data_IF_991123382804
#
_entry.id   IF_991123382804
#
_cell.length_a   1.000
_cell.length_b   1.000
_cell.length_c   1.000
_cell.angle_alpha   90.00
_cell.angle_beta   90.00
_cell.angle_gamma   90.00
#
_symmetry.space_group_name_H-M   'P 1'
#
loop_
_entity.id
_entity.type
_entity.pdbx_description
1 polymer ?
#
# COMPACT_ATOMS: atom_id res chain seq x y z
N UNK A 1 -13.97 8.09 13.19
CA UNK A 1 -14.19 6.91 13.18
C UNK A 1 -12.57 7.18 12.37
N UNK A 2 -11.30 6.26 12.99
CA UNK A 2 -10.12 6.32 11.59
C UNK A 2 -10.17 5.75 10.83
N UNK A 3 -10.15 6.10 9.95
CA UNK A 3 -9.95 5.59 8.55
C UNK A 3 -9.39 3.89 8.25
N UNK A 4 -9.97 3.04 7.99
CA UNK A 4 -10.13 1.92 7.88
C UNK A 4 -9.27 1.41 6.38
N UNK A 5 -8.09 0.83 6.14
CA UNK A 5 -7.38 0.33 5.09
C UNK A 5 -7.61 -0.82 5.22
N UNK A 6 -8.21 -1.19 3.83
CA UNK A 6 -7.61 -2.43 3.76
C UNK A 6 -7.17 -3.01 2.46
N UNK A 7 -6.15 -3.62 2.52
CA UNK A 7 -4.88 -3.44 1.46
C UNK A 7 -5.19 -5.73 0.53
N UNK A 8 -5.24 -6.09 -0.26
CA UNK A 8 -5.53 -6.94 -0.98
C UNK A 8 -4.45 -7.43 -2.15
N UNK A 9 -4.00 -8.54 -1.47
CA UNK A 9 -2.88 -8.67 -3.05
C UNK A 9 -3.26 -9.87 -3.40
N UNK A 10 -3.05 -10.31 -4.32
CA UNK A 10 -3.34 -11.68 -5.48
C UNK A 10 -1.90 -11.95 -6.62
N UNK A 11 -2.03 -12.93 -6.60
CA UNK A 11 -1.24 -13.52 -7.89
C UNK A 11 -2.05 -12.71 -9.19
N UNK A 12 -0.89 -12.32 -9.98
CA UNK A 12 -1.45 -11.15 -11.15
C UNK A 12 -1.96 -12.73 -12.64
N UNK A 13 -2.92 -12.60 -13.44
CA UNK A 13 -3.12 -13.57 -14.36
C UNK A 13 -2.13 -12.44 -15.14
N UNK A 14 -1.85 -13.41 -16.60
CA UNK A 14 -1.29 -12.37 -17.80
C UNK A 14 -1.93 -11.54 -18.37
N UNK A 15 -3.43 -11.95 -18.37
CA UNK A 15 -4.82 -11.14 -18.28
C UNK A 15 -4.76 -9.74 -17.49
N UNK A 16 -5.08 -9.71 -16.79
CA UNK A 16 -4.89 -8.85 -15.54
C UNK A 16 -3.29 -7.80 -15.81
N UNK A 17 -2.18 -8.52 -15.90
CA UNK A 17 -0.81 -7.35 -16.65
C UNK A 17 -1.57 -6.77 -17.61
N UNK A 18 -1.88 -7.53 -18.51
CA UNK A 18 -2.28 -7.14 -19.85
C UNK A 18 -3.58 -6.06 -20.65
N UNK A 19 -4.40 -6.30 -19.61
CA UNK A 19 -5.47 -5.41 -19.35
C UNK A 19 -5.89 -4.95 -18.06
N UNK A 20 -5.48 -4.04 -17.54
CA UNK A 20 -6.04 -3.49 -15.99
C UNK A 20 -7.98 -3.09 -15.74
N UNK A 21 -8.22 -2.73 -16.64
CA UNK A 21 -10.06 -2.83 -16.92
C UNK A 21 -10.54 -3.82 -16.32
N UNK A 22 -10.54 -4.65 -16.20
CA UNK A 22 -10.76 -5.94 -15.85
C UNK A 22 -11.33 -6.14 -14.71
N UNK A 23 -10.50 -5.35 -13.78
CA UNK A 23 -11.17 -4.81 -12.17
C UNK A 23 -12.50 -3.72 -12.06
N UNK A 24 -12.10 -3.05 -13.19
CA UNK A 24 -12.59 -1.55 -12.89
C UNK A 24 -13.92 -1.59 -13.04
N UNK A 25 -15.23 -2.55 -13.41
CA UNK A 25 -16.63 -2.96 -12.69
C UNK A 25 -16.40 -3.47 -11.74
N UNK A 26 -15.79 -4.29 -11.00
CA UNK A 26 -15.91 -4.36 -9.16
C UNK A 26 -14.97 -2.98 -8.82
N UNK A 27 -14.35 -1.94 -9.27
CA UNK A 27 -13.80 -1.31 -8.47
C UNK A 27 -15.19 0.43 -8.33
N UNK A 28 -15.81 -0.02 -9.98
CA UNK A 28 -16.91 1.09 -10.05
C UNK A 28 -18.47 0.60 -8.99
N UNK A 29 -18.32 -0.61 -8.88
CA UNK A 29 -19.79 -1.20 -7.69
C UNK A 29 -19.37 -0.65 -6.57
N UNK A 30 -18.10 -0.44 -5.97
CA UNK A 30 -17.29 0.12 -4.34
C UNK A 30 -17.82 1.24 -4.77
N UNK A 31 -17.70 2.12 -5.23
CA UNK A 31 -18.12 3.56 -4.88
C UNK A 31 -19.48 4.06 -4.51
N UNK A 32 -20.17 3.06 -5.00
CA UNK A 32 -21.74 3.12 -4.36
C UNK A 32 -21.98 2.02 -3.00
N UNK A 33 -20.95 1.81 -2.47
CA UNK A 33 -21.13 1.59 -0.84
C UNK A 33 -21.12 2.47 0.11
N UNK A 34 -22.01 2.35 0.91
CA UNK A 34 -21.66 3.21 2.44
C UNK A 34 -20.52 3.16 3.38
N UNK A 35 -19.76 4.55 3.25
CA UNK A 35 -18.38 4.71 3.80
C UNK A 35 -17.23 4.93 3.06
N UNK A 36 -17.79 4.14 1.47
CA UNK A 36 -16.07 4.27 0.82
C UNK A 36 -15.75 5.31 0.71
N UNK A 37 -14.26 5.87 0.73
CA UNK A 37 -13.52 6.81 0.65
C UNK A 37 -12.97 7.15 -0.72
N UNK A 38 -12.49 6.06 -1.38
CA UNK A 38 -11.70 5.31 -2.21
C UNK A 38 -10.98 4.02 -2.45
N UNK A 39 -10.60 3.92 -3.91
CA UNK A 39 -10.11 2.62 -4.28
C UNK A 39 -8.82 2.65 -5.18
N UNK A 40 -8.08 1.79 -4.94
CA UNK A 40 -6.85 2.11 -6.06
C UNK A 40 -6.33 0.49 -6.07
N UNK A 41 -5.72 0.21 -7.33
CA UNK A 41 -5.08 -0.76 -7.95
C UNK A 41 -4.14 -0.51 -8.49
N UNK A 42 -3.45 -1.98 -8.74
CA UNK A 42 -1.94 -1.34 -9.19
C UNK A 42 -1.55 -3.09 -9.65
N UNK A 43 -0.40 -2.76 -10.27
CA UNK A 43 0.37 -4.28 -10.48
C UNK A 43 1.98 -3.74 -9.79
N UNK A 44 2.52 -5.12 -9.15
CA UNK A 44 3.78 -5.70 -9.25
C UNK A 44 4.81 -4.97 -9.96
N UNK A 45 5.86 -3.63 -9.73
CA UNK A 45 6.99 -3.36 -10.66
C UNK A 45 7.53 -4.58 -11.52
N UNK A 46 7.52 -4.16 -12.84
CA UNK A 46 8.53 -4.93 -13.38
C UNK A 46 9.91 -5.53 -13.23
N UNK A 47 10.55 -4.37 -12.39
CA UNK A 47 11.80 -4.87 -11.71
C UNK A 47 11.51 -5.92 -10.75
N UNK A 48 10.69 -6.86 -9.93
CA UNK A 48 10.50 -7.22 -9.29
C UNK A 48 9.32 -8.61 -9.90
N UNK A 49 9.16 -8.21 -11.53
CA UNK A 49 8.57 -9.54 -12.49
C UNK A 49 7.23 -10.02 -12.62
N UNK A 50 6.30 -8.63 -11.82
CA UNK A 50 5.09 -7.94 -12.12
C UNK A 50 3.88 -8.92 -12.03
N UNK A 51 4.35 -9.86 -10.58
CA UNK A 51 3.61 -11.25 -10.58
C UNK A 51 2.84 -11.18 -9.19
N UNK A 52 2.53 -9.99 -8.92
CA UNK A 52 1.56 -9.49 -7.85
C UNK A 52 0.48 -8.47 -8.09
N UNK A 53 -0.76 -8.80 -8.45
CA UNK A 53 -1.61 -7.57 -7.91
C UNK A 53 -2.01 -6.90 -7.05
N UNK A 54 -2.16 -5.70 -6.55
CA UNK A 54 -2.88 -5.12 -5.70
C UNK A 54 -4.18 -4.55 -5.81
N UNK A 55 -4.84 -4.59 -4.58
CA UNK A 55 -6.19 -3.73 -4.37
C UNK A 55 -6.39 -3.15 -3.18
N UNK A 56 -6.07 -1.59 -2.93
CA UNK A 56 -6.45 -1.15 -2.27
C UNK A 56 -8.05 -0.31 -2.11
N UNK A 57 -8.64 -0.99 -0.93
CA UNK A 57 -10.16 -0.43 -1.12
C UNK A 57 -10.54 -0.57 0.11
N UNK A 58 -11.88 -0.44 0.67
CA UNK A 58 -12.70 -0.61 1.82
C UNK A 58 -13.40 -1.63 1.62
N UNK A 59 -13.27 -2.44 0.76
CA UNK A 59 -14.34 -4.06 0.86
C UNK A 59 -13.81 -4.30 -0.76
N UNK A 60 -13.79 -5.41 -1.03
CA UNK A 60 -14.00 -6.38 -2.03
C UNK A 60 -14.35 -8.07 -1.83
N UNK A 61 -15.63 -8.32 -2.68
CA UNK A 61 -15.86 -10.05 -2.20
C UNK A 61 -15.95 -10.92 -4.38
N UNK A 62 -15.58 -10.86 -5.01
CA UNK A 62 -15.90 -11.03 -6.27
C UNK A 62 -15.07 -11.34 -7.42
N UNK A 63 -13.65 -11.11 -7.46
CA UNK A 63 -12.79 -11.01 -8.68
C UNK A 63 -11.52 -11.84 -8.73
N UNK A 64 -11.70 -12.62 -7.84
CA UNK A 64 -10.00 -13.34 -7.26
C UNK A 64 -9.69 -15.19 -8.03
N UNK A 65 -9.04 -15.44 -8.87
CA UNK A 65 -8.70 -16.39 -9.22
C UNK A 65 -7.30 -16.84 -8.02
N UNK A 66 -7.52 -17.93 -6.80
CA UNK A 66 -6.93 -18.19 -5.82
C UNK A 66 -6.91 -17.67 -4.77
N UNK A 67 -5.74 -17.81 -3.70
CA UNK A 67 -6.20 -17.08 -2.44
C UNK A 67 -6.10 -15.91 -2.28
N UNK A 68 -6.96 -14.95 -1.48
CA UNK A 68 -7.27 -13.46 -1.27
C UNK A 68 -7.03 -13.63 0.13
N UNK A 69 -5.61 -12.81 -0.09
CA UNK A 69 -4.67 -11.85 1.08
C UNK A 69 -5.48 -11.17 1.36
N UNK A 70 -6.43 -10.77 2.74
CA UNK A 70 -6.41 -9.33 3.19
C UNK A 70 -5.76 -9.18 4.20
N UNK A 71 -5.56 -7.82 4.09
CA UNK A 71 -5.03 -7.51 5.54
C UNK A 71 -5.67 -6.00 5.75
N UNK A 72 -6.11 -5.72 6.84
CA UNK A 72 -6.62 -4.38 7.54
C UNK A 72 -5.25 -3.84 8.53
N UNK A 73 -5.31 -2.37 8.17
CA UNK A 73 -3.91 -1.71 8.60
C UNK A 73 -4.77 -0.59 9.92
N UNK A 74 -4.42 -0.43 11.12
CA UNK A 74 -4.31 0.75 11.82
C UNK A 74 -3.23 1.92 11.54
N UNK A 75 -3.24 2.88 11.84
CA UNK A 75 -2.54 4.05 11.72
C UNK A 75 -1.73 3.83 12.53
N UNK A 76 -0.41 4.35 12.50
CA UNK A 76 0.50 4.45 13.84
C UNK A 76 1.55 5.40 13.54
N UNK A 77 2.05 6.11 12.47
CA UNK A 77 2.88 6.44 12.29
C UNK A 77 2.77 7.68 11.23
N UNK A 78 3.32 9.20 11.34
CA UNK A 78 3.24 10.35 10.52
C UNK A 78 1.65 10.46 10.44
N UNK A 79 1.52 11.13 8.79
CA UNK A 79 0.75 12.03 8.61
C UNK A 79 -0.73 10.63 8.98
N UNK A 80 -2.03 11.33 8.30
CA UNK A 80 -3.10 10.90 8.07
C UNK A 80 -3.17 9.73 6.65
N UNK A 81 -3.45 8.79 6.84
CA UNK A 81 -2.82 7.79 5.38
C UNK A 81 -3.88 8.21 4.01
N UNK A 82 -5.02 8.84 4.56
CA UNK A 82 -5.76 9.58 3.67
C UNK A 82 -4.76 10.66 2.77
N UNK A 83 -4.36 11.49 3.54
CA UNK A 83 -3.58 12.48 3.04
C UNK A 83 -2.75 11.62 2.13
N UNK A 84 -2.20 10.60 2.19
CA UNK A 84 -0.82 9.80 1.38
C UNK A 84 -2.12 9.90 -0.21
N UNK A 85 -2.73 9.17 -0.05
CA UNK A 85 -3.61 8.25 -0.57
C UNK A 85 -4.53 9.60 -1.51
N UNK A 86 -4.30 11.12 -1.24
CA UNK A 86 -5.20 12.09 -1.99
C UNK A 86 -4.14 12.63 -2.41
N UNK A 87 -2.85 12.25 -2.90
CA UNK A 87 -1.74 12.58 -3.80
C UNK A 87 -1.89 12.29 -5.20
N UNK A 88 -1.44 12.92 -6.10
CA UNK A 88 -0.83 12.52 -7.50
C UNK A 88 -0.80 11.01 -8.02
N UNK A 89 0.59 10.93 -7.49
CA UNK A 89 0.94 9.43 -6.94
C UNK A 89 0.85 9.28 -5.85
N UNK A 90 0.46 7.67 -5.45
CA UNK A 90 0.07 6.85 -4.01
C UNK A 90 1.37 5.78 -4.59
N UNK A 91 2.37 5.57 -3.48
CA UNK A 91 3.22 3.96 -3.54
C UNK A 91 3.11 3.91 -1.89
N UNK A 92 2.32 2.33 -2.55
CA UNK A 92 2.06 1.28 -1.17
C UNK A 92 3.44 0.79 -1.00
N UNK A 93 3.71 0.63 0.63
CA UNK A 93 5.01 -0.34 0.71
C UNK A 93 4.70 -1.74 1.52
N UNK A 94 4.26 -2.65 1.24
CA UNK A 94 3.89 -3.58 2.12
C UNK A 94 5.59 -3.92 2.57
N UNK A 95 5.40 -4.36 4.09
CA UNK A 95 6.54 -4.74 4.81
C UNK A 95 6.01 -6.05 5.62
N UNK A 96 7.20 -7.06 5.58
CA UNK A 96 7.27 -8.20 6.32
C UNK A 96 9.24 -8.35 7.12
N UNK A 97 8.76 -7.96 8.47
CA UNK A 97 10.29 -7.76 8.58
C UNK A 97 10.76 -9.59 9.16
N UNK A 98 12.17 -9.18 8.49
CA UNK A 98 12.44 -10.88 9.24
C UNK A 98 12.68 -11.01 10.38
N UNK A 99 12.93 -12.74 11.06
CA UNK A 99 13.51 -12.90 11.90
C UNK A 99 14.18 -11.91 12.71
N UNK A 100 14.41 -12.02 14.08
CA UNK A 100 14.66 -10.86 14.73
C UNK A 100 14.97 -9.09 14.58
N UNK A 101 14.14 -9.09 13.57
CA UNK A 101 13.74 -7.59 13.63
C UNK A 101 12.20 -7.03 14.55
N UNK A 102 12.41 -6.64 15.71
CA UNK A 102 11.76 -5.83 16.78
C UNK A 102 10.42 -4.48 15.74
N UNK A 103 9.14 -4.70 16.59
CA UNK A 103 8.10 -3.61 16.56
C UNK A 103 8.83 -2.66 16.26
N UNK A 104 9.33 -1.80 17.29
CA UNK A 104 10.31 -0.86 17.57
C UNK A 104 11.09 -0.41 16.76
N UNK A 105 12.03 -1.31 15.94
CA UNK A 105 13.05 -0.78 15.32
C UNK A 105 11.99 -0.62 13.69
N UNK A 106 11.04 -1.26 13.72
CA UNK A 106 10.30 -0.73 11.97
C UNK A 106 9.66 0.30 12.48
N UNK A 107 9.20 0.81 13.65
CA UNK A 107 8.18 1.81 13.81
C UNK A 107 9.33 3.48 13.92
N UNK A 108 10.41 2.85 14.60
CA UNK A 108 11.53 4.07 14.63
C UNK A 108 12.12 4.36 13.02
N UNK A 109 11.87 3.22 12.28
CA UNK A 109 12.60 3.44 10.98
C UNK A 109 11.33 4.64 10.04
N UNK A 110 10.23 3.54 10.09
CA UNK A 110 9.03 4.70 9.82
C UNK A 110 9.03 6.33 10.23
N UNK A 111 9.29 6.02 11.32
CA UNK A 111 9.41 7.89 11.97
C UNK A 111 10.15 8.79 11.17
N UNK A 112 11.79 8.06 11.23
CA UNK A 112 12.76 8.64 10.34
C UNK A 112 12.53 9.38 8.93
N UNK A 113 11.24 8.20 8.47
CA UNK A 113 11.32 8.26 6.98
C UNK A 113 10.20 9.24 6.63
N UNK A 114 9.30 9.33 7.82
CA UNK A 114 8.26 10.04 8.40
C UNK A 114 8.96 11.81 8.09
N UNK A 115 10.23 11.90 8.57
CA UNK A 115 10.33 13.06 8.91
C UNK A 115 11.21 13.33 7.39
N UNK A 116 11.99 12.55 6.70
CA UNK A 116 12.58 12.78 5.70
C UNK A 116 11.35 13.39 4.43
N UNK A 117 10.34 12.05 4.45
CA UNK A 117 9.36 12.81 3.41
C UNK A 117 8.78 14.21 3.82
N UNK A 118 8.17 14.45 4.97
CA UNK A 118 7.67 15.80 5.14
C UNK A 118 8.75 16.57 5.12
N UNK A 119 9.60 16.71 5.41
CA UNK A 119 10.92 17.44 5.26
C UNK A 119 11.17 18.01 3.74
N UNK A 120 10.53 17.29 2.56
CA UNK A 120 10.97 17.25 1.56
C UNK A 120 9.13 17.86 0.14
N UNK A 121 8.35 17.72 1.57
CA UNK A 121 7.03 17.87 1.03
C UNK A 121 6.08 16.53 0.81
N UNK A 122 6.57 15.73 1.16
CA UNK A 122 5.99 14.08 0.39
C UNK A 122 5.23 13.83 2.00
N UNK A 123 4.06 13.39 1.55
CA UNK A 123 3.61 12.75 2.66
C UNK A 123 3.59 11.63 3.45
N UNK A 124 4.22 10.90 4.33
CA UNK A 124 4.17 9.58 4.42
C UNK A 124 3.13 8.84 5.73
N UNK A 125 2.68 8.07 5.82
CA UNK A 125 1.85 7.18 6.95
C UNK A 125 2.19 5.56 6.89
N UNK A 126 2.52 5.29 8.37
CA UNK A 126 2.64 3.71 8.68
C UNK A 126 1.31 3.55 8.94
N UNK A 127 1.03 2.14 8.59
CA UNK A 127 0.38 1.13 9.49
C UNK A 127 0.35 0.06 9.59
N UNK A 128 0.22 -0.39 10.61
CA UNK A 128 0.45 -1.71 11.23
C UNK A 128 -0.89 -2.87 11.28
N UNK A 129 -1.04 -3.83 10.80
CA UNK A 129 -1.67 -4.80 10.52
C UNK A 129 -2.49 -5.50 12.02
N UNK A 130 -3.58 -5.08 11.95
CA UNK A 130 -4.61 -5.17 13.18
C UNK A 130 -4.84 -6.48 13.31
N UNK A 131 -4.00 -7.89 12.19
CA UNK A 131 -4.52 -8.94 13.15
C UNK A 131 -3.43 -9.36 13.42
N UNK A 132 -2.31 -8.61 14.02
CA UNK A 132 -1.25 -9.08 14.90
C UNK A 132 0.01 -9.49 14.36
N UNK A 133 -0.01 -9.96 12.95
CA UNK A 133 1.34 -10.68 11.98
C UNK A 133 2.13 -10.14 11.74
N UNK A 134 2.41 -8.68 12.31
CA UNK A 134 3.59 -8.20 12.50
C UNK A 134 4.10 -7.64 11.05
N UNK A 135 3.09 -7.54 10.57
CA UNK A 135 2.90 -6.83 9.28
C UNK A 135 2.30 -5.46 8.81
N UNK A 136 3.32 -4.66 8.22
CA UNK A 136 3.02 -3.55 8.18
C UNK A 136 3.01 -2.52 6.72
N UNK A 137 2.14 -1.57 6.19
CA UNK A 137 1.69 -1.19 5.26
C UNK A 137 2.38 0.53 5.29
N UNK A 138 2.59 1.03 4.22
CA UNK A 138 3.37 2.22 3.96
C UNK A 138 2.91 3.03 3.09
N UNK A 139 2.12 4.42 3.27
CA UNK A 139 1.70 4.87 2.10
C UNK A 139 2.06 6.38 2.00
N UNK A 140 2.89 6.53 0.69
CA UNK A 140 3.95 7.58 0.41
C UNK A 140 2.85 8.12 -0.80
N UNK A 141 2.57 9.89 -0.33
CA UNK A 141 1.76 10.34 -1.51
C UNK A 141 3.12 11.27 -1.97
N UNK A 142 3.11 11.24 -3.60
CA UNK A 142 4.03 12.16 -4.60
C UNK A 142 3.40 13.02 -5.02
N UNK A 143 4.18 14.78 -5.38
CA UNK A 143 3.49 15.40 -5.75
C UNK A 143 3.70 15.28 -7.83
N UNK A 144 4.46 14.26 -7.95
CA UNK A 144 4.92 14.02 -9.13
C UNK A 144 5.64 12.51 -9.77
N UNK A 145 5.45 12.64 -10.80
CA UNK A 145 5.40 10.78 -11.36
C UNK A 145 7.49 10.88 -11.10
N UNK A 146 8.33 11.83 -10.41
CA UNK A 146 9.65 11.82 -9.81
C UNK A 146 9.90 11.25 -8.83
N UNK A 147 10.13 9.79 -8.21
CA UNK A 147 10.29 9.79 -6.88
C UNK A 147 11.17 8.73 -6.41
N UNK A 148 12.25 8.92 -5.08
CA UNK A 148 13.08 7.89 -4.73
C UNK A 148 12.50 7.04 -3.92
N UNK A 149 12.49 6.16 -4.46
CA UNK A 149 11.72 4.72 -3.94
C UNK A 149 12.16 4.95 -2.20
N UNK A 150 10.45 4.68 -1.68
CA UNK A 150 11.41 4.63 -0.03
C UNK A 150 11.79 3.53 -0.01
N UNK A 151 11.54 2.24 -0.92
CA UNK A 151 12.35 0.89 -0.28
C UNK A 151 13.86 1.19 0.08
N UNK A 152 14.74 1.78 -0.79
CA UNK A 152 16.32 2.12 -0.41
C UNK A 152 16.48 2.33 0.56
N UNK A 153 15.72 3.54 1.01
CA UNK A 153 15.62 3.98 2.80
C UNK A 153 15.18 3.08 3.65
N UNK A 154 14.02 2.45 3.44
CA UNK A 154 13.46 1.11 4.18
C UNK A 154 15.00 0.43 4.45
N UNK A 155 15.29 -0.20 3.33
CA UNK A 155 16.49 -1.50 3.33
C UNK A 155 17.84 -0.76 3.87
N UNK A 156 18.16 0.42 4.36
CA UNK A 156 19.22 1.23 4.79
C UNK A 156 19.09 0.68 6.03
N UNK A 157 17.91 1.00 7.54
CA UNK A 157 17.10 1.03 8.30
C UNK A 157 17.17 0.12 9.03
N UNK A 158 16.78 -1.53 8.05
CA UNK A 158 16.13 -2.85 8.62
C UNK A 158 16.60 -3.90 8.03
N UNK A 159 16.62 -5.12 8.52
CA UNK A 159 16.79 -6.16 7.40
C UNK A 159 15.30 -6.55 7.33
N UNK A 160 14.65 -5.91 5.98
CA UNK A 160 13.33 -6.22 5.90
C UNK A 160 12.94 -6.85 4.23
N UNK A 161 12.17 -7.55 4.38
CA UNK A 161 10.87 -8.04 2.85
C UNK A 161 10.52 -7.19 2.62
N UNK A 162 10.50 -6.60 1.41
CA UNK A 162 10.02 -5.50 1.15
C UNK A 162 9.55 -5.21 -0.27
N UNK A 163 7.92 -5.32 -0.78
CA UNK A 163 7.54 -5.33 -1.79
C UNK A 163 6.60 -4.02 -2.27
N UNK A 164 6.86 -3.62 -3.09
CA UNK A 164 6.01 -2.53 -3.44
C UNK A 164 5.18 -2.30 -4.89
N UNK A 165 4.09 -1.37 -4.78
CA UNK A 165 3.27 -0.91 -6.78
C UNK A 165 2.90 0.56 -6.23
N UNK A 166 3.09 1.32 -7.15
CA UNK A 166 2.19 2.31 -7.42
C UNK A 166 0.84 1.95 -8.02
N UNK A 167 0.05 2.49 -6.75
CA UNK A 167 -1.37 2.06 -7.57
C UNK A 167 -2.07 3.67 -8.50
N UNK A 168 -3.15 3.24 -9.32
CA UNK A 168 -3.03 3.97 -9.78
C UNK A 168 -4.79 4.57 -9.51
N UNK A 169 -5.09 5.60 -8.83
CA UNK A 169 -6.55 6.16 -8.14
C UNK A 169 -7.62 5.71 -9.13
N UNK A 170 -8.79 5.40 -8.70
CA UNK A 170 -9.86 4.71 -9.80
C UNK A 170 -11.04 5.75 -8.63
N UNK A 171 -11.55 6.94 -9.64
CA UNK A 171 -12.62 7.71 -9.12
C UNK A 171 -13.47 7.68 -9.91
#
# INVERSE_FOLDING_TARGET
MDAVIQYTTFTATDAFVKDHHIVTDGLEMLKTAEGHVSSYWGVQVPEEGSKRGYLCMAVLKKVVAGDLVRHQFSHVVGASPVAGMEANVTEFVYITPKEGVSDSAIKEAAEKLDDVFNANGHVAALGESVEGHGVYLIIVGWPSNLFVSPIVAFKAVANLEVTHAVLDEHN
#
